data_IF_978558616862
#
_entry.id   IF_978558616862
#
_cell.length_a   1.000
_cell.length_b   1.000
_cell.length_c   1.000
_cell.angle_alpha   90.00
_cell.angle_beta   90.00
_cell.angle_gamma   90.00
#
_symmetry.space_group_name_H-M   'P 1'
#
loop_
_entity.id
_entity.type
_entity.pdbx_description
1 polymer ?
#
# COMPACT_ATOMS: atom_id res chain seq x y z
N UNK A 1 -9.90 -13.15 0.52
CA UNK A 1 -8.95 -12.90 1.55
C UNK A 1 -7.70 -12.01 0.68
N UNK A 2 -7.85 -10.58 0.96
CA UNK A 2 -7.40 -9.91 -0.17
C UNK A 2 -6.00 -9.76 -0.12
N UNK A 3 -5.01 -9.77 0.75
CA UNK A 3 -3.74 -9.78 1.41
C UNK A 3 -3.04 -10.98 0.95
N UNK A 4 -3.61 -11.69 0.44
CA UNK A 4 -3.22 -13.41 -0.02
C UNK A 4 -3.19 -13.17 -2.24
N UNK A 5 -4.04 -12.75 -2.43
CA UNK A 5 -4.30 -12.05 -3.92
C UNK A 5 -2.80 -11.13 -3.97
N UNK A 6 -2.78 -9.91 -3.00
CA UNK A 6 -1.49 -9.31 -2.99
C UNK A 6 -0.15 -10.14 -3.29
N UNK A 7 -0.02 -10.83 -2.43
CA UNK A 7 1.38 -11.87 -1.91
C UNK A 7 1.35 -12.83 -3.17
N UNK A 8 0.32 -13.77 -4.21
CA UNK A 8 0.35 -14.27 -5.12
C UNK A 8 0.93 -13.32 -6.31
N UNK A 9 0.95 -12.09 -5.87
CA UNK A 9 0.94 -11.49 -7.49
C UNK A 9 2.73 -10.97 -7.12
N UNK A 10 3.27 -11.46 -6.06
CA UNK A 10 4.66 -11.03 -6.04
C UNK A 10 5.70 -10.97 -6.48
N UNK A 11 5.93 -11.85 -8.03
CA UNK A 11 6.99 -12.15 -8.95
C UNK A 11 6.72 -10.70 -10.20
N UNK A 12 5.31 -10.79 -10.19
CA UNK A 12 5.38 -9.87 -11.13
C UNK A 12 5.44 -8.06 -10.47
N UNK A 13 5.33 -8.00 -9.17
CA UNK A 13 5.83 -6.74 -8.03
C UNK A 13 7.21 -7.08 -8.12
N UNK A 14 8.27 -8.25 -7.52
CA UNK A 14 9.68 -8.47 -8.06
C UNK A 14 9.55 -7.67 -9.17
N UNK A 15 9.58 -8.04 -10.32
CA UNK A 15 9.62 -7.47 -11.65
C UNK A 15 10.23 -6.04 -11.98
N UNK A 16 8.71 -5.32 -11.28
CA UNK A 16 8.93 -3.92 -11.38
C UNK A 16 9.32 -3.38 -10.58
N UNK A 17 9.53 -3.67 -9.63
CA UNK A 17 10.85 -3.00 -8.57
C UNK A 17 12.59 -3.44 -9.13
N UNK A 18 12.22 -4.75 -9.56
CA UNK A 18 13.68 -4.67 -10.89
C UNK A 18 13.81 -3.56 -11.58
N UNK A 19 12.75 -3.41 -12.29
CA UNK A 19 12.59 -2.43 -13.61
C UNK A 19 13.21 -0.87 -13.13
N UNK A 20 12.79 -0.86 -11.66
CA UNK A 20 13.04 0.35 -11.45
C UNK A 20 14.97 0.22 -11.03
N UNK A 21 15.47 -0.96 -10.07
CA UNK A 21 16.62 -0.68 -10.05
C UNK A 21 16.91 -2.31 -10.03
N UNK A 22 17.39 -2.60 -10.99
CA UNK A 22 18.25 -4.34 -11.19
C UNK A 22 18.67 -5.21 -9.96
N UNK A 23 19.48 -4.03 -8.92
CA UNK A 23 20.28 -4.47 -7.87
C UNK A 23 19.20 -4.71 -6.68
N UNK A 24 17.98 -4.77 -6.68
CA UNK A 24 17.07 -4.37 -5.84
C UNK A 24 16.70 -5.98 -5.41
N UNK A 25 17.14 -6.37 -3.74
CA UNK A 25 16.69 -7.70 -3.01
C UNK A 25 15.52 -7.08 -2.34
N UNK A 26 14.11 -7.81 -2.71
CA UNK A 26 13.33 -8.35 -2.10
C UNK A 26 12.87 -9.11 -1.15
N UNK A 27 12.51 -8.93 0.09
CA UNK A 27 11.98 -10.21 0.85
C UNK A 27 10.54 -10.30 0.91
N UNK A 28 9.54 -11.42 1.01
CA UNK A 28 8.15 -10.85 1.44
C UNK A 28 8.13 -11.64 2.67
N UNK A 29 7.57 -11.38 3.60
CA UNK A 29 6.92 -12.08 5.01
C UNK A 29 5.62 -12.06 5.25
N UNK A 30 4.57 -13.25 4.97
CA UNK A 30 3.52 -13.46 5.25
C UNK A 30 2.83 -14.33 6.52
N UNK A 31 2.03 -13.84 7.65
CA UNK A 31 2.14 -14.26 8.51
C UNK A 31 0.79 -13.22 9.40
N UNK A 32 -0.46 -14.40 9.37
CA UNK A 32 -1.69 -14.17 9.91
C UNK A 32 -2.40 -12.98 9.08
N UNK A 33 -2.54 -12.70 7.81
CA UNK A 33 -3.40 -11.72 7.41
C UNK A 33 -2.33 -10.33 6.99
N UNK A 34 -1.26 -10.33 7.75
CA UNK A 34 -0.16 -9.39 7.39
C UNK A 34 0.72 -9.94 6.23
N UNK A 35 1.17 -8.99 5.41
CA UNK A 35 2.64 -9.13 4.41
C UNK A 35 3.44 -7.59 4.93
N UNK A 36 4.31 -8.21 4.76
CA UNK A 36 5.80 -7.33 5.13
C UNK A 36 6.31 -7.70 4.06
N UNK A 37 6.76 -6.34 3.20
CA UNK A 37 7.68 -6.51 2.54
C UNK A 37 8.85 -5.49 2.50
N UNK A 38 10.32 -5.94 2.20
CA UNK A 38 11.43 -5.22 2.73
C UNK A 38 12.01 -5.34 1.34
N UNK A 39 12.65 -4.08 0.80
CA UNK A 39 13.62 -3.63 -0.92
C UNK A 39 14.75 -3.01 0.07
N UNK A 40 15.48 -3.91 -0.07
CA UNK A 40 16.66 -3.20 -0.50
C UNK A 40 17.84 -3.21 -1.54
N UNK A 41 18.69 -2.13 -2.14
CA UNK A 41 19.44 -1.59 -3.46
C UNK A 41 20.53 -1.77 -2.80
N UNK A 42 21.42 -2.24 -3.95
CA UNK A 42 23.21 -2.23 -3.93
C UNK A 42 23.39 -0.23 -3.24
N UNK A 43 22.78 0.81 -3.63
CA UNK A 43 22.88 1.94 -3.25
C UNK A 43 22.66 2.03 -1.89
N UNK A 44 22.17 1.17 -1.00
CA UNK A 44 22.01 1.20 0.41
C UNK A 44 20.09 2.10 0.28
N UNK A 45 19.14 2.21 -0.62
CA UNK A 45 18.17 2.68 -0.49
C UNK A 45 16.89 1.70 -0.35
N UNK A 46 16.31 1.66 0.50
CA UNK A 46 15.26 0.65 1.38
C UNK A 46 13.76 0.97 1.03
N UNK A 47 12.92 -0.01 1.54
CA UNK A 47 11.71 0.83 1.29
C UNK A 47 11.30 -1.00 2.84
N UNK A 48 10.27 0.28 3.40
CA UNK A 48 9.50 -1.13 4.60
C UNK A 48 8.17 -0.77 4.22
N UNK A 49 7.15 -1.61 4.10
CA UNK A 49 6.28 -1.93 3.88
C UNK A 49 5.32 -3.12 4.55
N UNK A 50 4.54 -2.86 5.57
CA UNK A 50 3.68 -3.57 5.99
C UNK A 50 2.02 -3.18 6.23
N UNK A 51 1.38 -4.43 5.48
CA UNK A 51 -0.17 -4.58 4.98
C UNK A 51 -0.66 -5.19 5.65
N UNK A 52 -1.56 -5.41 5.41
CA UNK A 52 -3.29 -6.22 6.37
C UNK A 52 -4.31 -5.87 5.63
N UNK A 53 -4.80 -6.83 5.92
CA UNK A 53 -6.28 -6.96 4.96
C UNK A 53 -7.55 -6.39 5.91
N UNK A 54 -8.40 -5.51 5.69
CA UNK A 54 -9.54 -4.89 6.22
C UNK A 54 -10.36 -6.00 6.71
N UNK A 55 -11.11 -6.85 7.80
CA UNK A 55 -11.30 -7.29 8.10
C UNK A 55 -12.86 -7.22 8.86
N UNK A 56 -13.36 -5.85 8.90
CA UNK A 56 -14.49 -5.32 9.02
C UNK A 56 -15.64 -4.76 7.89
N UNK A 57 -16.11 -5.73 7.28
CA UNK A 57 -16.78 -5.29 6.30
C UNK A 57 -18.23 -4.73 6.65
N UNK A 58 -18.48 -5.25 7.45
CA UNK A 58 -20.08 -4.38 8.13
C UNK A 58 -19.87 -2.66 8.50
N UNK A 59 -18.85 -2.26 8.91
CA UNK A 59 -18.52 -0.71 8.89
C UNK A 59 -17.78 -0.27 7.10
N UNK A 60 -17.61 -0.89 6.26
CA UNK A 60 -16.72 -0.19 5.49
C UNK A 60 -17.50 0.46 5.26
N UNK A 61 -16.33 1.35 5.14
CA UNK A 61 -16.85 3.35 4.36
C UNK A 61 -17.17 2.43 3.15
N UNK A 62 -18.70 3.38 2.98
CA UNK A 62 -19.24 3.29 1.68
C UNK A 62 -18.95 3.80 0.45
N UNK A 63 -18.25 3.20 0.20
CA UNK A 63 -17.30 3.73 -0.64
C UNK A 63 -17.08 2.84 -2.31
N UNK A 64 -17.59 3.37 -3.16
CA UNK A 64 -17.81 2.94 -4.55
C UNK A 64 -17.59 1.94 -4.87
N UNK A 65 -18.19 0.79 -5.28
CA UNK A 65 -17.89 -0.50 -6.08
C UNK A 65 -17.91 -1.64 -5.27
N UNK A 66 -18.97 -2.44 -5.30
CA UNK A 66 -19.23 -4.00 -4.33
C UNK A 66 -17.76 -4.59 -4.59
N UNK A 67 -16.57 -4.54 -5.74
CA UNK A 67 -16.14 -5.04 -5.99
C UNK A 67 -14.28 -4.72 -5.34
N UNK A 68 -14.64 -3.78 -4.60
CA UNK A 68 -13.54 -3.17 -3.84
C UNK A 68 -12.63 -3.84 -2.87
N UNK A 69 -11.31 -3.48 -3.12
CA UNK A 69 -9.89 -3.90 -2.04
C UNK A 69 -9.66 -3.23 -1.25
N UNK A 70 -10.20 -3.29 0.05
CA UNK A 70 -9.06 -2.98 0.95
C UNK A 70 -7.92 -3.31 1.77
N UNK A 71 -7.20 -2.30 1.56
CA UNK A 71 -5.75 -2.71 2.13
C UNK A 71 -5.30 -1.55 3.40
N UNK A 72 -5.11 -2.23 4.63
CA UNK A 72 -4.85 -1.41 5.15
C UNK A 72 -2.96 -1.28 4.98
N UNK A 73 -2.41 0.01 4.96
CA UNK A 73 -1.46 0.28 5.17
C UNK A 73 -0.55 0.59 6.39
N UNK A 74 -0.68 -0.50 7.44
CA UNK A 74 0.13 -0.20 8.38
C UNK A 74 1.27 0.39 8.78
N UNK A 75 2.60 -0.03 7.74
CA UNK A 75 3.81 1.01 7.82
C UNK A 75 4.37 1.12 6.56
N UNK A 76 4.82 2.20 6.17
CA UNK A 76 5.61 2.77 4.98
C UNK A 76 6.55 3.32 5.73
N UNK A 77 8.41 2.83 5.27
CA UNK A 77 9.19 3.52 5.66
C UNK A 77 10.15 3.14 4.27
N UNK A 78 10.67 5.18 4.55
CA UNK A 78 11.89 4.59 3.23
C UNK A 78 13.08 5.17 4.00
N UNK A 79 14.52 4.60 3.37
CA UNK A 79 15.91 4.92 3.44
C UNK A 79 16.22 5.39 2.40
N UNK A 80 16.77 6.50 2.83
CA UNK A 80 17.74 7.16 1.35
C UNK A 80 16.56 7.46 0.42
N UNK A 81 17.19 6.70 -0.85
CA UNK A 81 15.81 7.41 -2.10
C UNK A 81 15.03 5.75 -2.17
N UNK A 82 14.87 5.33 -1.14
CA UNK A 82 14.03 4.24 -0.91
C UNK A 82 12.55 4.46 -1.60
N UNK A 83 11.78 5.83 -1.38
CA UNK A 83 10.77 6.36 -2.13
C UNK A 83 9.94 5.96 -3.21
N UNK A 84 10.77 5.90 -4.31
CA UNK A 84 11.29 5.48 -5.92
C UNK A 84 10.92 4.18 -6.14
N UNK A 85 10.52 3.18 -4.80
CA UNK A 85 10.27 1.71 -4.94
C UNK A 85 8.89 1.83 -4.63
N UNK A 86 7.87 2.81 -3.63
CA UNK A 86 6.47 3.12 -3.94
C UNK A 86 5.48 2.54 -4.99
N UNK A 87 5.74 3.08 -6.37
CA UNK A 87 5.26 3.23 -7.24
C UNK A 87 5.30 1.94 -8.22
N UNK A 88 5.92 0.99 -7.90
CA UNK A 88 5.81 -0.65 -8.50
C UNK A 88 4.50 -1.13 -7.61
N UNK A 89 4.56 -0.54 -6.77
CA UNK A 89 3.44 -0.97 -5.49
C UNK A 89 1.85 -0.66 -5.99
N UNK A 90 2.11 0.66 -5.97
CA UNK A 90 0.75 1.12 -6.39
C UNK A 90 0.10 1.18 -7.39
N UNK A 91 1.00 0.59 -8.76
CA UNK A 91 0.80 -0.22 -9.68
C UNK A 91 0.10 -1.27 -9.71
N UNK A 92 1.14 -2.26 -8.93
CA UNK A 92 0.36 -3.67 -8.59
C UNK A 92 -1.23 -3.35 -8.13
N UNK A 93 -1.37 -2.47 -7.05
CA UNK A 93 -2.89 -2.18 -6.50
C UNK A 93 -3.82 -1.78 -7.98
N UNK A 94 -3.55 -0.82 -8.48
CA UNK A 94 -3.78 -0.46 -9.77
C UNK A 94 -4.16 -1.53 -10.70
N UNK A 95 -3.44 -2.21 -10.89
CA UNK A 95 -3.83 -3.01 -12.38
C UNK A 95 -4.50 -4.03 -11.91
N UNK A 96 -4.72 -5.25 -11.04
CA UNK A 96 -5.25 -5.68 -9.64
C UNK A 96 -6.31 -6.10 -9.12
N UNK A 97 -6.49 -4.74 -8.43
CA UNK A 97 -7.23 -4.71 -7.20
C UNK A 97 -8.15 -3.01 -7.54
N UNK A 98 -9.39 -3.32 -7.34
CA UNK A 98 -9.99 -1.89 -7.12
C UNK A 98 -9.79 -1.27 -5.84
N UNK A 99 -8.16 -1.35 -5.70
CA UNK A 99 -7.80 -0.98 -4.44
C UNK A 99 -8.27 0.61 -3.67
N UNK A 100 -8.50 0.23 -2.18
CA UNK A 100 -8.79 1.47 -1.28
C UNK A 100 -8.24 1.15 -0.22
N UNK A 101 -6.43 2.13 -0.16
CA UNK A 101 -5.68 1.76 0.70
C UNK A 101 -5.77 2.79 2.19
N UNK A 102 -6.18 1.86 3.06
CA UNK A 102 -6.62 2.67 4.41
C UNK A 102 -5.13 2.76 5.29
N UNK A 103 -4.61 4.54 4.59
CA UNK A 103 -3.35 4.28 5.58
C UNK A 103 -4.30 4.62 7.73
N UNK A 104 -3.82 4.32 8.57
CA UNK A 104 -4.14 4.40 9.74
C UNK A 104 -3.54 5.88 10.13
N UNK A 105 -4.00 6.67 10.63
CA UNK A 105 -4.34 8.78 10.82
C UNK A 105 -2.66 8.98 11.59
N UNK A 106 -2.33 8.27 12.74
CA UNK A 106 -1.37 8.59 13.08
C UNK A 106 0.28 8.12 12.40
N UNK A 107 -0.30 7.29 11.30
CA UNK A 107 0.80 6.57 10.26
C UNK A 107 0.72 7.69 9.68
N UNK A 108 -0.08 8.19 8.69
CA UNK A 108 0.39 9.50 7.84
C UNK A 108 0.77 10.67 8.29
N UNK A 109 0.50 11.12 9.43
CA UNK A 109 1.13 12.26 9.74
C UNK A 109 2.29 12.13 10.07
N UNK A 110 2.74 10.86 10.30
CA UNK A 110 4.58 10.86 10.57
C UNK A 110 5.24 10.09 9.47
N UNK A 111 4.34 9.37 8.84
CA UNK A 111 5.25 9.11 7.57
C UNK A 111 6.00 10.03 6.44
N UNK A 112 7.30 10.32 5.93
CA UNK A 112 7.58 11.44 5.35
C UNK A 112 7.43 11.53 4.32
N UNK A 113 7.01 13.05 4.11
CA UNK A 113 6.40 13.30 3.19
C UNK A 113 6.16 13.27 1.59
N UNK A 114 7.78 12.79 1.08
CA UNK A 114 8.26 12.82 -0.20
C UNK A 114 7.24 11.04 -0.92
N UNK A 115 7.07 10.61 0.29
CA UNK A 115 6.43 8.81 0.69
C UNK A 115 5.08 9.13 0.22
N UNK A 116 4.25 9.90 1.22
CA UNK A 116 3.10 10.64 0.93
C UNK A 116 2.90 11.44 -0.43
N UNK A 117 3.33 12.14 -1.04
CA UNK A 117 3.43 12.56 -2.54
C UNK A 117 3.89 11.95 -3.53
N UNK A 118 4.48 11.01 -3.13
CA UNK A 118 4.37 9.59 -4.34
C UNK A 118 2.73 8.85 -4.20
N UNK A 119 2.28 8.46 -3.44
CA UNK A 119 1.28 7.70 -3.19
C UNK A 119 -0.17 8.93 -3.86
N UNK A 120 -0.05 10.07 -3.34
CA UNK A 120 -1.03 11.06 -3.93
C UNK A 120 -1.33 11.20 -5.48
N UNK A 121 -0.12 10.89 -6.17
CA UNK A 121 -0.07 11.27 -7.77
C UNK A 121 -1.42 9.84 -8.10
N UNK A 122 -1.09 8.81 -7.51
CA UNK A 122 -1.81 7.68 -8.51
C UNK A 122 -3.31 7.19 -7.16
N UNK A 123 -3.29 7.62 -6.25
CA UNK A 123 -4.30 7.92 -5.52
C UNK A 123 -4.91 8.96 -4.62
N UNK A 124 -6.35 9.59 -4.93
CA UNK A 124 -6.31 10.96 -4.30
C UNK A 124 -6.55 10.35 -2.41
N UNK A 125 -6.38 11.40 -2.38
CA UNK A 125 -6.49 11.41 -0.60
C UNK A 125 -8.52 11.64 -0.67
N UNK A 126 -9.13 10.89 0.07
CA UNK A 126 -10.93 11.21 -0.16
C UNK A 126 -11.87 11.33 0.92
N UNK A 127 -10.94 10.50 2.35
CA UNK A 127 -11.57 11.02 3.46
C UNK A 127 -11.22 10.77 4.77
N UNK A 128 -10.95 10.58 6.18
CA UNK A 128 -11.02 9.86 7.22
C UNK A 128 -12.50 8.74 7.59
N UNK A 129 -12.03 7.59 7.62
CA UNK A 129 -12.67 6.87 8.06
C UNK A 129 -12.65 6.72 9.59
N UNK A 130 -13.57 6.85 10.69
CA UNK A 130 -13.59 6.26 11.52
C UNK A 130 -14.13 4.94 11.44
N UNK A 131 -13.14 3.84 12.11
CA UNK A 131 -13.46 2.83 12.22
C UNK A 131 -14.16 2.19 13.80
N UNK A 132 -15.31 1.15 14.02
CA UNK A 132 -15.78 0.81 15.04
C UNK A 132 -14.73 0.72 16.49
N UNK A 133 -13.77 0.30 15.84
CA UNK A 133 -12.46 0.41 17.37
C UNK A 133 -11.99 1.39 17.60
N UNK A 134 -12.72 2.77 17.30
CA UNK A 134 -12.22 3.85 17.68
C UNK A 134 -10.57 4.69 16.64
N UNK A 135 -10.48 4.09 15.61
CA UNK A 135 -9.22 3.78 15.14
C UNK A 135 -9.98 4.85 13.77
N UNK A 136 -8.74 5.63 13.25
CA UNK A 136 -8.71 6.36 12.36
C UNK A 136 -8.13 6.34 10.88
N UNK A 137 -8.62 6.08 9.96
CA UNK A 137 -7.77 5.71 8.97
C UNK A 137 -8.03 7.11 7.75
N UNK A 138 -6.61 7.34 7.26
CA UNK A 138 -6.57 8.28 6.13
C UNK A 138 -7.31 6.96 4.79
N UNK A 139 -8.14 7.92 3.75
CA UNK A 139 -8.71 6.84 2.89
C UNK A 139 -8.05 7.51 1.43
N UNK A 140 -7.13 6.36 0.49
CA UNK A 140 -6.76 6.90 -0.46
C UNK A 140 -7.41 6.28 -1.39
N UNK A 141 -8.43 7.06 -2.60
CA UNK A 141 -8.88 5.81 -3.63
C UNK A 141 -7.81 6.00 -4.85
N UNK A 142 -8.03 4.93 -5.85
CA UNK A 142 -7.07 4.72 -7.00
C UNK A 142 -7.92 6.11 -7.88
N UNK A 143 -7.24 6.73 -8.28
CA UNK A 143 -7.36 8.06 -9.31
C UNK A 143 -7.78 7.20 -10.80
N UNK A 144 -7.69 6.04 -11.05
CA UNK A 144 -7.89 5.53 -12.28
C UNK A 144 -9.36 5.05 -12.05
N UNK A 145 -10.05 4.63 -11.39
CA UNK A 145 -11.21 4.03 -11.20
C UNK A 145 -12.71 5.19 -10.38
N UNK A 146 -12.01 6.53 -10.40
CA UNK A 146 -13.16 8.06 -9.67
C UNK A 146 -14.22 8.47 -10.78
N UNK A 147 -14.57 7.69 -12.04
CA UNK A 147 -15.15 7.88 -13.75
C UNK A 147 -16.31 8.05 -12.88
#
# INVERSE_FOLDING_TARGET
>A
MNIQRVYKSKEDFTNKVKSVDPTSLISYNLLNMSLEITIISSSQDQLFIKLSEFVNYDDSPQLLAHDSFFIILNEIKAINSGEKFIRPLLKLFNENLIAIVLMPEEHYYTTDRNLIDEIEKDFYWDDIYESGNSKNYVIFQSAEYLV
#
